data_IF_922214783185
#
_entry.id   IF_922214783185
#
_cell.length_a   1.000
_cell.length_b   1.000
_cell.length_c   1.000
_cell.angle_alpha   90.00
_cell.angle_beta   90.00
_cell.angle_gamma   90.00
#
_symmetry.space_group_name_H-M   'P 1'
#
loop_
_entity.id
_entity.type
_entity.pdbx_description
1 polymer ?
#
# COMPACT_ATOMS: atom_id res chain seq x y z
N UNK A 1 0.81 -22.11 14.40
CA UNK A 1 0.10 -21.24 13.40
C UNK A 1 1.77 -20.91 12.04
N UNK A 2 2.40 -21.64 11.59
CA UNK A 2 3.53 -21.29 11.25
C UNK A 2 3.18 -20.81 9.81
N UNK A 3 3.37 -19.04 9.89
CA UNK A 3 3.17 -18.45 8.67
C UNK A 3 4.29 -18.58 8.00
N UNK A 4 4.16 -18.93 6.58
CA UNK A 4 5.06 -19.14 5.20
C UNK A 4 4.91 -18.92 4.23
N UNK A 5 5.43 -17.73 4.11
CA UNK A 5 5.69 -17.33 2.04
C UNK A 5 6.18 -17.76 1.39
N UNK A 6 6.27 -18.39 0.16
CA UNK A 6 6.92 -18.43 -0.75
C UNK A 6 7.93 -17.39 -1.25
N UNK A 7 8.99 -17.82 -1.25
CA UNK A 7 10.05 -16.82 -1.46
C UNK A 7 10.65 -15.00 -0.48
N UNK A 8 9.28 -14.78 0.12
CA UNK A 8 9.39 -14.14 1.28
C UNK A 8 10.34 -14.71 2.38
N UNK A 9 9.58 -15.60 2.69
CA UNK A 9 10.15 -15.91 3.70
C UNK A 9 11.38 -17.72 3.72
N UNK A 10 12.10 -17.59 2.55
CA UNK A 10 13.65 -18.04 2.54
C UNK A 10 14.30 -17.61 3.57
N UNK A 11 14.92 -18.54 4.19
CA UNK A 11 15.43 -18.34 5.42
C UNK A 11 16.51 -18.62 4.69
N UNK A 12 17.17 -19.28 4.06
CA UNK A 12 18.78 -19.78 3.54
C UNK A 12 18.84 -18.26 2.31
N UNK A 13 17.68 -18.09 1.50
CA UNK A 13 18.26 -16.73 0.79
C UNK A 13 18.53 -15.54 1.56
N UNK A 14 17.89 -15.33 2.65
CA UNK A 14 18.16 -13.96 3.20
C UNK A 14 19.63 -14.29 4.29
N UNK A 15 19.24 -15.60 4.70
CA UNK A 15 21.23 -16.11 5.33
C UNK A 15 22.43 -15.92 4.77
N UNK A 16 22.13 -15.55 3.30
CA UNK A 16 23.14 -15.04 2.18
C UNK A 16 23.48 -13.60 2.08
N UNK A 17 22.64 -12.80 2.25
CA UNK A 17 22.48 -11.35 2.46
C UNK A 17 23.68 -11.05 3.21
N UNK A 18 24.42 -9.69 2.81
CA UNK A 18 25.46 -9.07 2.99
C UNK A 18 24.75 -7.71 3.63
N UNK A 19 23.54 -7.08 4.08
CA UNK A 19 23.01 -6.16 4.82
C UNK A 19 21.49 -7.01 4.90
N UNK A 20 20.68 -6.04 5.64
CA UNK A 20 19.47 -5.93 5.76
C UNK A 20 19.05 -4.64 5.98
N UNK A 21 19.90 -3.51 6.26
CA UNK A 21 19.38 -2.26 6.91
C UNK A 21 18.31 -1.77 5.82
N UNK A 22 18.55 -1.77 4.80
CA UNK A 22 17.27 -1.37 3.74
C UNK A 22 16.20 -2.01 3.73
N UNK A 23 15.61 -3.26 3.74
CA UNK A 23 14.93 -3.85 3.85
C UNK A 23 14.82 -5.11 3.04
N UNK A 24 16.08 -5.42 2.63
CA UNK A 24 16.43 -6.31 1.64
C UNK A 24 16.14 -8.60 1.84
N UNK A 25 15.97 -7.97 3.59
CA UNK A 25 14.98 -9.36 3.92
C UNK A 25 13.80 -9.18 3.82
N UNK A 26 13.14 -8.47 3.26
CA UNK A 26 11.68 -8.66 3.17
C UNK A 26 11.32 -8.62 1.23
N UNK A 27 12.41 -8.80 0.83
CA UNK A 27 12.32 -9.01 -0.62
C UNK A 27 12.16 -10.30 -0.98
N UNK A 28 11.79 -10.68 -2.33
CA UNK A 28 11.71 -12.20 -2.82
C UNK A 28 13.01 -12.60 -3.11
N UNK A 29 13.21 -13.67 -2.41
CA UNK A 29 14.35 -14.24 -1.90
C UNK A 29 14.28 -16.07 -2.64
N UNK A 30 13.28 -15.94 -3.95
CA UNK A 30 13.02 -17.58 -4.31
C UNK A 30 13.71 -18.48 -4.72
N UNK A 31 13.43 -19.82 -4.11
CA UNK A 31 14.56 -21.20 -4.51
C UNK A 31 14.72 -20.81 -5.81
N UNK A 32 16.07 -21.33 -6.03
CA UNK A 32 17.10 -22.52 -7.31
C UNK A 32 15.44 -22.87 -8.27
N UNK A 33 15.77 -22.94 -9.33
CA UNK A 33 14.67 -23.46 -10.66
C UNK A 33 14.61 -24.96 -10.11
N UNK A 34 15.28 -25.82 -9.20
CA UNK A 34 15.36 -27.17 -8.85
C UNK A 34 15.19 -27.10 -7.72
N UNK A 35 14.63 -26.39 -7.12
CA UNK A 35 13.97 -26.83 -5.23
C UNK A 35 13.32 -25.58 -5.22
N UNK A 36 12.35 -25.41 -6.50
CA UNK A 36 11.18 -24.63 -6.35
C UNK A 36 9.89 -25.94 -5.50
N UNK A 37 9.11 -25.21 -4.91
CA UNK A 37 7.61 -26.40 -4.59
C UNK A 37 7.03 -26.52 -6.07
N UNK A 38 7.05 -27.83 -5.81
CA UNK A 38 6.16 -28.31 -6.63
C UNK A 38 4.71 -28.62 -6.71
N UNK A 39 4.41 -28.39 -5.32
CA UNK A 39 2.68 -27.91 -4.84
C UNK A 39 2.70 -26.64 -4.18
N UNK A 40 1.23 -26.74 -4.37
CA UNK A 40 0.47 -25.25 -3.49
C UNK A 40 0.76 -25.63 -1.49
N UNK A 41 1.24 -24.55 -1.41
CA UNK A 41 1.20 -24.58 0.20
C UNK A 41 -0.14 -25.14 0.52
N UNK A 42 -0.28 -26.37 1.63
CA UNK A 42 -1.26 -26.53 2.50
C UNK A 42 -2.09 -24.94 3.30
N UNK A 43 -3.49 -25.01 3.69
CA UNK A 43 -3.73 -24.50 4.38
C UNK A 43 -3.48 -24.70 5.39
N UNK A 44 -3.04 -24.04 6.23
CA UNK A 44 -2.81 -23.70 7.85
C UNK A 44 -3.77 -24.57 8.99
N UNK A 45 -3.09 -25.49 9.44
CA UNK A 45 -3.82 -26.55 10.54
C UNK A 45 -5.31 -25.20 11.34
N UNK A 46 -6.64 -25.62 11.52
CA UNK A 46 -7.73 -24.49 11.96
C UNK A 46 -7.82 -23.42 11.11
N UNK A 47 -7.17 -23.12 9.67
CA UNK A 47 -7.85 -22.12 8.89
C UNK A 47 -9.26 -22.63 8.59
N UNK A 48 -10.22 -21.29 8.90
CA UNK A 48 -11.70 -21.27 8.39
C UNK A 48 -11.45 -21.29 7.10
N UNK A 49 -12.89 -21.59 6.70
CA UNK A 49 -13.36 -20.71 5.08
C UNK A 49 -13.30 -19.41 5.72
N UNK A 50 -12.66 -18.24 4.91
CA UNK A 50 -12.97 -16.86 5.14
C UNK A 50 -14.68 -16.67 5.59
N UNK A 51 -15.19 -15.43 5.95
CA UNK A 51 -16.40 -14.90 6.23
C UNK A 51 -16.52 -14.42 4.76
N UNK A 52 -17.88 -14.31 4.08
CA UNK A 52 -18.00 -14.18 2.98
C UNK A 52 -18.35 -12.43 3.24
N UNK A 53 -17.86 -11.55 1.87
CA UNK A 53 -18.34 -10.43 2.11
C UNK A 53 -20.19 -10.67 1.50
N UNK A 54 -20.58 -8.95 2.19
CA UNK A 54 -20.08 -8.03 2.86
C UNK A 54 -19.62 -8.60 4.40
N UNK A 55 -19.91 -9.45 4.74
CA UNK A 55 -19.86 -9.36 6.40
C UNK A 55 -18.27 -9.82 6.94
N UNK A 56 -17.48 -9.75 5.88
CA UNK A 56 -15.90 -9.41 6.05
C UNK A 56 -15.51 -8.31 6.17
N UNK A 57 -16.40 -7.24 5.83
CA UNK A 57 -15.98 -6.26 6.05
C UNK A 57 -15.53 -5.45 7.34
N UNK A 58 -16.58 -5.74 8.37
CA UNK A 58 -16.99 -5.97 9.91
C UNK A 58 -15.95 -6.85 10.73
N UNK A 59 -15.98 -8.17 10.46
CA UNK A 59 -15.58 -9.02 11.06
C UNK A 59 -14.52 -10.49 10.21
N UNK A 60 -13.57 -10.45 10.87
CA UNK A 60 -12.70 -12.00 10.36
C UNK A 60 -12.77 -12.97 11.02
N UNK A 61 -12.17 -14.02 10.99
CA UNK A 61 -11.58 -15.13 12.19
C UNK A 61 -10.21 -14.67 12.76
N UNK A 62 -10.41 -14.73 14.11
CA UNK A 62 -8.69 -14.88 15.05
C UNK A 62 -7.89 -15.70 14.22
N UNK A 63 -8.74 -16.78 14.10
CA UNK A 63 -7.58 -18.00 14.02
C UNK A 63 -6.72 -17.72 12.65
N UNK A 64 -7.39 -17.07 11.58
CA UNK A 64 -6.41 -16.53 10.04
C UNK A 64 -5.98 -16.10 9.84
N UNK A 65 -6.35 -15.22 11.46
CA UNK A 65 -4.70 -13.87 11.28
C UNK A 65 -3.59 -14.96 12.42
N UNK A 66 -2.33 -14.54 11.52
CA UNK A 66 -1.33 -15.42 12.33
C UNK A 66 -0.16 -14.54 12.87
N UNK A 67 -0.45 -13.32 13.45
CA UNK A 67 0.10 -12.61 13.95
C UNK A 67 0.13 -11.49 14.91
N UNK A 68 0.10 -12.17 16.31
CA UNK A 68 0.23 -11.54 17.25
C UNK A 68 0.20 -10.05 17.36
N UNK A 69 1.20 -9.62 17.36
CA UNK A 69 1.86 -8.49 17.28
C UNK A 69 1.29 -7.50 16.66
N UNK A 70 1.04 -7.42 15.62
CA UNK A 70 0.45 -7.21 14.51
C UNK A 70 -1.34 -6.95 15.15
N UNK A 71 -2.15 -7.62 15.79
CA UNK A 71 -3.38 -7.48 16.82
C UNK A 71 -2.86 -6.70 17.61
N UNK A 72 -2.32 -7.01 18.70
CA UNK A 72 -1.20 -5.90 19.74
C UNK A 72 -2.06 -4.59 19.37
N UNK A 73 -0.86 -4.50 18.03
CA UNK A 73 -0.59 -2.84 17.81
C UNK A 73 -2.02 -2.34 17.78
N UNK A 74 -2.72 -2.86 16.61
CA UNK A 74 -4.03 -2.13 16.14
C UNK A 74 -5.27 -2.37 17.09
N UNK A 75 -4.77 -3.11 18.05
CA UNK A 75 -6.02 -2.92 19.02
C UNK A 75 -5.81 -1.84 19.54
N UNK A 76 -4.51 -1.07 19.88
CA UNK A 76 -3.90 0.03 20.66
C UNK A 76 -4.42 0.57 19.93
N UNK A 77 -4.19 1.10 18.78
CA UNK A 77 -4.08 1.94 17.57
C UNK A 77 -6.46 2.08 18.10
N UNK A 78 -7.19 1.59 18.64
CA UNK A 78 -8.46 1.00 18.53
C UNK A 78 -9.30 1.02 16.78
N UNK A 79 -8.25 0.16 16.11
CA UNK A 79 -8.42 0.11 14.87
C UNK A 79 -9.08 -1.34 14.54
N UNK A 80 -9.13 -2.31 15.40
CA UNK A 80 -9.72 -3.31 15.75
C UNK A 80 -10.00 -3.50 17.01
N UNK A 81 -10.68 -5.08 17.11
CA UNK A 81 -11.22 -5.32 18.54
C UNK A 81 -11.20 -6.81 18.50
N UNK A 82 -11.11 -7.53 19.53
CA UNK A 82 -11.05 -9.45 19.77
C UNK A 82 -12.06 -9.66 20.29
N UNK A 83 -13.32 -10.18 20.00
CA UNK A 83 -14.19 -10.71 20.50
C UNK A 83 -14.92 -12.09 19.59
N UNK A 84 -15.07 -12.93 20.82
CA UNK A 84 -15.82 -14.15 20.33
C UNK A 84 -15.12 -15.00 19.49
N UNK A 85 -13.84 -14.95 19.62
CA UNK A 85 -12.87 -15.89 18.40
C UNK A 85 -12.98 -15.17 17.09
N UNK A 86 -12.74 -13.48 16.79
CA UNK A 86 -13.38 -12.75 15.94
C UNK A 86 -12.18 -11.89 16.05
N UNK A 87 -11.60 -11.54 14.78
CA UNK A 87 -11.12 -9.75 14.57
C UNK A 87 -12.27 -8.99 14.58
N UNK A 88 -12.73 -8.25 15.31
CA UNK A 88 -13.90 -6.57 14.83
C UNK A 88 -13.02 -5.67 14.13
N UNK A 89 -14.17 -4.75 13.09
CA UNK A 89 -13.18 -3.67 12.89
C UNK A 89 -14.31 -2.47 12.88
N UNK A 90 -14.00 -1.64 14.38
CA UNK A 90 -14.86 -0.98 14.50
C UNK A 90 -15.02 0.31 14.06
N UNK A 91 -16.79 0.81 13.53
CA UNK A 91 -16.69 1.75 12.69
C UNK A 91 -16.51 3.25 13.08
N UNK A 92 -16.00 3.38 13.99
CA UNK A 92 -15.51 4.41 14.79
C UNK A 92 -13.78 4.88 14.79
N UNK A 93 -13.37 3.96 14.43
CA UNK A 93 -11.55 4.16 14.50
C UNK A 93 -11.42 4.95 13.61
N UNK A 94 -9.67 4.85 14.30
CA UNK A 94 -8.94 5.70 12.78
C UNK A 94 -8.97 4.61 11.23
N UNK A 95 -9.29 5.61 9.88
CA UNK A 95 -8.77 4.27 8.77
C UNK A 95 -10.12 3.43 9.01
N UNK A 96 -11.37 3.99 9.89
CA UNK A 96 -12.37 3.10 9.26
C UNK A 96 -13.25 2.88 8.08
N UNK A 97 -14.12 1.94 7.63
CA UNK A 97 -14.78 2.01 6.41
C UNK A 97 -15.44 3.65 6.22
N UNK A 98 -16.32 3.79 7.30
CA UNK A 98 -16.93 5.25 7.12
C UNK A 98 -15.98 6.30 7.11
N UNK A 99 -14.75 6.10 7.91
CA UNK A 99 -13.92 7.56 7.59
C UNK A 99 -12.79 7.21 6.28
N UNK A 100 -13.01 6.27 5.82
CA UNK A 100 -12.03 6.35 4.39
C UNK A 100 -13.81 6.71 3.18
N UNK A 101 -14.98 6.30 3.42
CA UNK A 101 -15.85 6.75 2.65
C UNK A 101 -16.08 8.33 2.72
N UNK A 102 -15.89 8.85 3.86
CA UNK A 102 -15.70 10.42 3.55
C UNK A 102 -14.28 10.78 3.36
N UNK A 103 -13.53 10.17 2.90
CA UNK A 103 -12.40 10.26 2.28
C UNK A 103 -12.50 10.44 0.88
N UNK A 104 -13.37 9.38 0.26
CA UNK A 104 -13.61 9.03 -1.01
C UNK A 104 -14.55 10.36 -1.36
N UNK A 105 -15.60 10.84 -0.91
CA UNK A 105 -16.43 11.89 -0.79
C UNK A 105 -15.50 12.73 -1.23
N UNK A 106 -14.88 13.44 -0.33
CA UNK A 106 -13.88 14.45 -0.34
C UNK A 106 -13.24 14.56 -1.58
N UNK A 107 -12.52 13.47 -2.23
CA UNK A 107 -11.76 13.41 -3.42
C UNK A 107 -12.88 13.94 -4.22
N UNK A 108 -14.09 12.71 -4.72
CA UNK A 108 -14.70 13.18 -5.59
C UNK A 108 -15.46 14.82 -5.67
N UNK A 109 -15.61 15.05 -4.45
CA UNK A 109 -16.06 16.31 -4.59
C UNK A 109 -14.97 17.93 -5.25
N UNK A 110 -13.53 17.87 -4.53
CA UNK A 110 -12.40 18.26 -5.35
C UNK A 110 -12.19 18.19 -6.42
N UNK A 111 -12.28 16.79 -7.33
CA UNK A 111 -11.96 16.60 -8.40
C UNK A 111 -13.36 15.76 -9.17
N UNK A 112 -14.62 16.53 -10.08
CA UNK A 112 -15.85 15.98 -10.03
C UNK A 112 -15.85 14.77 -11.11
N UNK A 113 -14.88 14.83 -11.81
CA UNK A 113 -14.45 13.99 -12.90
C UNK A 113 -13.66 12.41 -12.36
N UNK A 114 -13.48 12.50 -11.07
CA UNK A 114 -13.14 11.31 -10.29
C UNK A 114 -14.07 10.61 -9.43
N UNK A 115 -15.19 9.97 -10.37
CA UNK A 115 -16.30 9.46 -9.77
C UNK A 115 -16.63 7.82 -9.95
N UNK A 116 -16.19 7.49 -8.71
CA UNK A 116 -16.00 6.26 -8.36
C UNK A 116 -17.28 5.20 -8.50
N UNK A 117 -17.19 4.40 -9.53
CA UNK A 117 -18.34 3.25 -9.74
C UNK A 117 -18.99 4.07 -11.38
N UNK A 118 -18.14 5.31 -11.33
CA UNK A 118 -18.92 5.63 -13.04
C UNK A 118 -17.59 6.04 -13.74
N UNK A 119 -16.73 6.77 -13.56
CA UNK A 119 -15.66 7.15 -14.19
C UNK A 119 -14.44 6.51 -14.00
N UNK A 120 -14.86 5.83 -12.31
CA UNK A 120 -13.00 6.00 -11.97
C UNK A 120 -13.62 4.15 -11.54
N UNK A 121 -13.41 3.12 -12.20
CA UNK A 121 -13.65 1.98 -11.63
C UNK A 121 -12.44 0.69 -11.31
N UNK A 122 -11.36 1.27 -11.29
CA UNK A 122 -10.26 0.37 -10.98
C UNK A 122 -9.20 1.60 -10.95
N UNK A 123 -9.19 1.41 -9.09
CA UNK A 123 -7.89 1.93 -8.49
C UNK A 123 -6.50 1.64 -7.80
N UNK A 124 -5.75 1.82 -7.74
CA UNK A 124 -4.32 1.78 -7.33
C UNK A 124 -4.01 2.10 -5.74
N UNK A 125 -4.02 1.45 -4.61
CA UNK A 125 -4.27 1.21 -3.53
C UNK A 125 -2.74 0.97 -2.96
N UNK A 126 -1.80 2.06 -2.51
CA UNK A 126 -0.04 1.61 -2.35
C UNK A 126 -0.40 2.00 -0.89
N UNK A 127 0.20 1.73 -0.16
CA UNK A 127 0.10 2.04 1.21
C UNK A 127 -0.73 1.04 2.14
N UNK A 128 -1.62 0.32 1.51
CA UNK A 128 -2.77 -0.04 2.09
C UNK A 128 -2.56 -0.67 3.50
N UNK A 129 -3.22 -0.69 4.49
CA UNK A 129 -2.93 -1.41 5.38
C UNK A 129 -4.16 -2.61 5.78
N UNK A 130 -4.90 -2.32 6.92
CA UNK A 130 -6.08 -3.21 7.65
C UNK A 130 -7.07 -3.40 6.27
N UNK A 131 -6.98 -2.68 5.00
CA UNK A 131 -8.20 -2.91 3.97
C UNK A 131 -9.54 -1.92 3.80
N UNK A 132 -9.50 -1.05 5.10
CA UNK A 132 -10.84 -0.11 5.54
C UNK A 132 -11.09 0.70 3.44
N UNK A 133 -9.52 1.64 3.08
CA UNK A 133 -9.64 2.12 2.20
C UNK A 133 -10.17 1.46 0.58
N UNK A 134 -9.88 0.11 0.65
CA UNK A 134 -10.11 -0.89 -0.27
C UNK A 134 -11.86 -1.09 -0.47
N UNK A 135 -12.06 -1.80 0.81
CA UNK A 135 -13.63 -2.12 1.30
C UNK A 135 -14.40 -1.12 0.55
N UNK A 136 -14.02 0.88 1.20
CA UNK A 136 -14.92 1.58 0.80
C UNK A 136 -15.02 1.88 -0.57
N UNK A 137 -13.91 1.87 -1.58
CA UNK A 137 -14.00 1.61 -3.06
C UNK A 137 -14.86 0.50 -3.14
N UNK A 138 -14.72 -0.92 -3.08
CA UNK A 138 -15.69 -2.00 -3.59
C UNK A 138 -17.31 -1.96 -3.09
N UNK A 139 -17.61 -1.19 -1.66
CA UNK A 139 -18.68 -0.82 -2.12
C UNK A 139 -19.66 0.45 -2.84
N UNK A 140 -18.57 0.98 -3.76
CA UNK A 140 -18.79 1.78 -4.64
C UNK A 140 -18.44 1.69 -6.38
N UNK A 141 -18.75 0.24 -5.79
CA UNK A 141 -18.25 -0.66 -7.23
C UNK A 141 -17.14 -0.33 -8.25
N UNK A 142 -15.77 0.03 -7.52
CA UNK A 142 -14.75 0.55 -7.70
C UNK A 142 -13.64 -0.44 -7.65
N UNK A 143 -13.27 -1.19 -8.63
CA UNK A 143 -12.20 -2.49 -7.73
C UNK A 143 -10.76 -2.09 -7.41
N UNK A 144 -9.92 -2.89 -6.96
CA UNK A 144 -8.65 -2.04 -6.30
C UNK A 144 -7.78 -3.43 -6.13
N UNK A 145 -6.45 -3.13 -6.55
CA UNK A 145 -5.36 -3.87 -6.30
C UNK A 145 -4.79 -3.34 -4.81
N UNK A 146 -4.93 -3.53 -3.67
CA UNK A 146 -3.93 -3.32 -2.58
C UNK A 146 -2.62 -3.79 -2.37
N UNK A 147 -1.62 -2.64 -2.73
CA UNK A 147 -0.52 -2.89 -1.79
C UNK A 147 0.07 -2.67 -1.36
N UNK A 148 0.49 -3.02 -0.59
CA UNK A 148 1.56 -3.24 1.35
C UNK A 148 2.91 -3.60 1.22
N UNK A 149 3.44 -2.87 2.10
CA UNK A 149 4.78 -3.54 2.52
C UNK A 149 4.67 -4.38 3.77
N UNK A 150 5.77 -5.29 3.90
CA UNK A 150 6.12 -6.08 5.23
C UNK A 150 7.51 -5.55 5.57
N UNK A 151 6.97 -4.95 6.70
CA UNK A 151 7.92 -4.60 7.49
C UNK A 151 7.94 -5.08 9.08
N UNK A 152 8.34 -4.35 9.92
CA UNK A 152 8.63 -4.76 11.34
C UNK A 152 7.56 -4.42 11.68
N UNK A 153 6.34 -3.96 11.31
CA UNK A 153 4.40 -3.94 11.66
C UNK A 153 3.79 -5.09 11.22
N UNK A 154 4.31 -6.37 10.73
CA UNK A 154 3.94 -6.97 10.42
C UNK A 154 2.72 -7.58 9.06
N UNK A 155 2.65 -8.49 8.55
CA UNK A 155 1.76 -8.32 7.61
C UNK A 155 0.52 -8.30 7.66
N UNK A 156 -0.07 -6.76 7.86
CA UNK A 156 -1.26 -6.42 7.66
C UNK A 156 -2.26 -6.47 6.18
N UNK A 157 -1.25 -7.62 5.20
CA UNK A 157 -2.08 -7.55 4.15
C UNK A 157 -3.12 -8.71 4.62
N UNK A 158 -2.38 -9.66 5.64
CA UNK A 158 -3.40 -10.72 5.69
C UNK A 158 -4.84 -10.21 6.40
N UNK A 159 -5.31 -9.68 6.87
CA UNK A 159 -6.78 -8.25 7.21
C UNK A 159 -7.01 -8.20 6.31
N UNK A 160 -6.70 -7.56 5.30
CA UNK A 160 -7.37 -7.11 4.09
C UNK A 160 -7.69 -8.11 3.00
N UNK A 161 -7.30 -8.88 2.95
CA UNK A 161 -7.37 -10.39 2.27
C UNK A 161 -8.60 -11.05 3.09
N UNK A 162 -8.55 -11.43 4.00
CA UNK A 162 -10.15 -12.33 4.73
C UNK A 162 -11.02 -11.12 5.40
N UNK A 163 -10.63 -9.84 4.93
CA UNK A 163 -11.99 -9.10 4.62
C UNK A 163 -12.54 -9.10 2.83
N UNK A 164 -11.59 -10.06 2.58
CA UNK A 164 -12.27 -9.79 0.70
C UNK A 164 -11.63 -8.64 -0.20
N UNK A 165 -10.33 -7.78 0.38
CA UNK A 165 -9.98 -7.08 -0.11
C UNK A 165 -8.87 -7.55 -0.92
N UNK A 166 -8.60 -7.23 -2.61
CA UNK A 166 -7.56 -8.36 -3.05
C UNK A 166 -6.69 -6.99 -2.79
N UNK A 167 -5.54 -7.92 -2.64
CA UNK A 167 -4.11 -7.33 -1.97
C UNK A 167 -2.85 -8.27 -2.23
N UNK A 168 -1.73 -7.47 -2.27
CA UNK A 168 -0.74 -7.96 -2.76
C UNK A 168 0.92 -7.61 -2.17
N UNK A 169 1.82 -8.63 -1.58
CA UNK A 169 2.73 -8.22 -1.02
C UNK A 169 3.86 -7.47 -2.07
N UNK A 170 4.23 -6.11 -1.56
CA UNK A 170 5.35 -5.40 -2.67
C UNK A 170 6.42 -5.13 -1.67
N UNK A 171 7.54 -5.41 -1.60
CA UNK A 171 8.77 -4.65 -0.69
C UNK A 171 9.03 -3.63 -1.62
N UNK A 172 8.68 -2.60 -0.90
CA UNK A 172 8.92 -0.76 -1.80
C UNK A 172 9.92 -0.66 -1.40
N UNK A 173 10.48 -0.88 0.03
CA UNK A 173 11.81 -0.04 0.72
C UNK A 173 13.11 -0.02 -0.22
N UNK A 174 13.58 -1.58 -0.26
CA UNK A 174 14.71 -1.97 -0.56
C UNK A 174 14.84 -1.32 -2.27
N UNK A 175 13.62 -1.62 -2.95
CA UNK A 175 13.82 -0.73 -4.32
C UNK A 175 13.58 0.60 -4.31
N UNK A 176 13.06 1.41 -3.38
CA UNK A 176 13.12 2.99 -2.95
C UNK A 176 15.03 3.27 -2.71
N UNK A 177 15.44 4.16 -3.58
CA UNK A 177 16.32 4.84 -3.57
C UNK A 177 16.24 5.77 -1.95
N UNK A 178 17.49 6.08 -1.44
CA UNK A 178 17.16 6.47 -0.50
C UNK A 178 17.28 7.79 -0.46
N UNK A 179 16.41 8.94 0.24
CA UNK A 179 17.07 10.60 -0.16
C UNK A 179 18.28 10.44 0.48
N UNK A 180 19.26 11.03 0.10
CA UNK A 180 20.38 11.50 0.32
C UNK A 180 20.34 11.94 1.92
N UNK A 181 20.55 11.86 2.46
CA UNK A 181 20.99 12.38 4.19
C UNK A 181 21.70 13.96 4.11
N UNK A 182 22.13 14.41 3.09
CA UNK A 182 23.16 15.58 3.19
C UNK A 182 21.93 16.06 2.15
N UNK A 183 21.77 17.67 2.45
CA UNK A 183 20.59 18.43 1.10
C UNK A 183 21.79 19.19 0.38
N UNK A 184 22.94 18.76 0.76
CA UNK A 184 23.83 19.62 -0.61
C UNK A 184 23.61 18.81 -2.23
N UNK A 185 23.23 17.44 -1.88
CA UNK A 185 23.02 16.90 -3.46
C UNK A 185 21.42 17.52 -3.83
N UNK A 186 20.51 17.79 -2.98
CA UNK A 186 19.04 18.64 -3.22
C UNK A 186 19.41 20.31 -3.27
N UNK A 187 20.54 20.93 -2.97
CA UNK A 187 20.59 22.51 -3.41
C UNK A 187 20.95 22.84 -4.93
N UNK A 188 20.04 22.13 -5.89
CA UNK A 188 19.33 23.43 -6.90
C UNK A 188 19.54 24.59 -5.84
N UNK A 189 20.47 25.80 -6.51
CA UNK A 189 20.09 26.71 -5.81
C UNK A 189 18.95 27.73 -6.59
N UNK A 190 17.92 27.06 -6.72
CA UNK A 190 16.64 27.56 -6.52
C UNK A 190 15.40 27.55 -6.39
N UNK A 191 14.64 27.88 -6.20
CA UNK A 191 13.14 28.19 -5.49
C UNK A 191 12.98 27.08 -5.46
N UNK A 192 11.47 27.40 -4.39
CA UNK A 192 11.01 25.89 -4.45
C UNK A 192 9.96 25.15 -5.51
N UNK A 193 9.24 26.73 -6.38
CA UNK A 193 8.37 26.61 -7.76
C UNK A 193 9.16 26.52 -8.70
N UNK A 194 10.25 26.08 -8.76
CA UNK A 194 11.44 26.46 -10.35
C UNK A 194 11.18 24.44 -9.60
N UNK A 195 11.25 24.48 -8.63
CA UNK A 195 11.84 22.84 -8.49
C UNK A 195 10.62 21.58 -9.01
N UNK A 196 9.60 22.16 -9.22
CA UNK A 196 8.46 21.87 -9.41
C UNK A 196 8.65 21.21 -11.16
N UNK A 197 9.47 22.00 -11.80
CA UNK A 197 9.76 22.17 -13.53
C UNK A 197 10.86 21.54 -13.90
N UNK A 198 11.81 21.48 -12.87
CA UNK A 198 13.23 20.27 -12.82
C UNK A 198 13.59 19.64 -12.37
N UNK A 199 13.32 18.01 -12.99
CA UNK A 199 13.80 16.64 -12.45
C UNK A 199 15.07 16.91 -11.52
N UNK A 200 14.53 16.44 -10.43
CA UNK A 200 15.88 16.22 -9.16
C UNK A 200 17.21 15.02 -9.63
N UNK A 201 18.56 15.62 -9.37
CA UNK A 201 19.80 15.08 -10.21
C UNK A 201 19.58 13.56 -9.87
N UNK A 202 18.83 12.99 -8.63
CA UNK A 202 18.74 11.65 -8.85
C UNK A 202 17.58 11.04 -9.42
N UNK A 203 17.17 10.97 -10.34
CA UNK A 203 16.55 10.69 -11.27
C UNK A 203 17.18 10.52 -13.05
N UNK A 204 18.65 10.99 -12.78
CA UNK A 204 19.56 10.80 -13.27
C UNK A 204 20.46 9.34 -13.05
N UNK A 205 20.15 9.82 -11.78
CA UNK A 205 21.13 8.03 -11.56
C UNK A 205 20.58 6.60 -11.39
N UNK A 206 18.99 6.42 -11.69
CA UNK A 206 18.43 5.16 -11.47
C UNK A 206 19.07 4.79 -13.07
N UNK A 207 19.57 3.55 -13.18
CA UNK A 207 19.35 2.61 -14.15
C UNK A 207 18.24 1.86 -14.80
N UNK A 208 17.34 2.39 -15.49
CA UNK A 208 16.47 1.89 -16.50
C UNK A 208 16.59 2.19 -17.40
N UNK A 209 16.05 1.52 -18.73
CA UNK A 209 16.35 1.75 -20.14
C UNK A 209 15.63 3.22 -20.82
N UNK A 210 14.89 4.01 -20.34
CA UNK A 210 14.36 4.69 -20.77
C UNK A 210 14.49 6.44 -20.13
N UNK A 211 15.78 6.44 -20.16
CA UNK A 211 16.24 8.13 -19.57
C UNK A 211 15.72 9.32 -19.95
N UNK A 212 15.81 8.89 -21.47
CA UNK A 212 14.89 10.32 -22.38
C UNK A 212 13.62 10.47 -22.40
N UNK A 213 12.99 9.46 -22.18
CA UNK A 213 11.09 9.12 -21.83
C UNK A 213 10.68 10.07 -20.15
N UNK A 214 11.93 9.68 -18.94
CA UNK A 214 11.93 10.41 -17.56
C UNK A 214 11.45 11.99 -17.71
N UNK A 215 12.46 13.01 -18.26
CA UNK A 215 12.53 13.96 -18.63
C UNK A 215 11.46 14.51 -18.96
N UNK A 216 10.37 14.35 -19.96
CA UNK A 216 9.54 14.33 -20.53
C UNK A 216 8.35 13.99 -19.86
N UNK A 217 8.18 12.76 -19.16
CA UNK A 217 6.89 12.40 -18.28
C UNK A 217 6.96 12.87 -17.19
N UNK A 218 8.07 13.47 -16.79
CA UNK A 218 8.26 14.28 -15.48
C UNK A 218 7.66 15.74 -15.76
N UNK A 219 7.64 16.30 -16.76
CA UNK A 219 7.28 17.80 -17.31
C UNK A 219 6.08 17.41 -17.59
N UNK A 220 5.24 16.42 -18.26
CA UNK A 220 4.18 16.25 -18.48
C UNK A 220 3.03 16.42 -17.34
N UNK A 221 3.71 15.29 -16.49
CA UNK A 221 2.86 14.95 -15.52
C UNK A 221 3.05 16.34 -14.00
N UNK A 222 4.10 17.07 -13.89
CA UNK A 222 4.31 18.21 -13.39
C UNK A 222 3.20 19.56 -13.85
N UNK A 223 3.32 19.72 -15.42
CA UNK A 223 2.16 20.44 -15.65
C UNK A 223 0.87 20.11 -15.61
N UNK A 224 0.68 18.63 -15.61
CA UNK A 224 -0.74 18.11 -15.39
C UNK A 224 -1.27 18.41 -14.14
N UNK A 225 -0.41 18.14 -12.96
CA UNK A 225 -0.79 18.15 -11.93
C UNK A 225 -0.66 19.92 -11.32
N UNK A 226 0.10 20.67 -11.97
CA UNK A 226 0.34 22.21 -11.52
C UNK A 226 -1.13 22.89 -11.93
N UNK A 227 -1.70 22.02 -13.51
CA UNK A 227 -2.84 22.91 -14.23
C UNK A 227 -4.71 22.28 -13.11
N UNK A 228 -4.25 20.55 -12.37
CA UNK A 228 -5.27 20.42 -11.58
C UNK A 228 -5.18 20.75 -10.15
N UNK A 229 -4.24 21.45 -9.83
CA UNK A 229 -3.98 21.80 -8.17
C UNK A 229 -4.59 23.16 -8.54
N UNK A 230 -4.55 24.30 -9.59
CA UNK A 230 -5.05 25.45 -10.18
C UNK A 230 -6.48 25.07 -10.08
N UNK A 231 -6.88 24.52 -10.89
CA UNK A 231 -8.14 24.02 -11.25
C UNK A 231 -9.41 24.04 -9.78
N UNK A 232 -8.81 23.32 -8.80
CA UNK A 232 -9.00 22.52 -7.55
C UNK A 232 -8.92 24.22 -6.42
N UNK A 233 -8.01 25.10 -6.60
CA UNK A 233 -8.04 26.27 -5.58
C UNK A 233 -8.43 27.27 -6.06
N UNK A 234 -9.04 27.75 -7.78
CA UNK A 234 -9.77 28.32 -8.18
C UNK A 234 -11.54 27.73 -7.86
N UNK A 235 -11.58 26.35 -7.58
CA UNK A 235 -13.00 26.05 -6.63
C UNK A 235 -13.53 26.36 -5.42
N UNK A 236 -12.10 26.54 -4.82
CA UNK A 236 -12.37 26.30 -3.50
C UNK A 236 -12.31 27.98 -2.80
N UNK A 237 -12.16 28.69 -3.92
CA UNK A 237 -12.51 30.30 -3.23
C UNK A 237 -11.03 30.97 -2.83
N UNK A 238 -9.73 29.96 -2.79
CA UNK A 238 -8.44 30.28 -2.24
C UNK A 238 -7.93 31.12 -3.50
N UNK A 239 -8.09 32.39 -3.33
CA UNK A 239 -7.33 33.50 -4.07
C UNK A 239 -5.85 33.15 -3.53
N UNK A 240 -4.84 32.45 -3.94
CA UNK A 240 -3.13 32.85 -4.11
C UNK A 240 -3.18 33.53 -4.76
#
# INVERSE_FOLDING_TARGET
>A
MVYYVPCLDNAEGIGKLNSTENGENYERHCPEANKGLDCVIPRPEGYKIPIPWPQSQDEVWLGNVCHKGLLENKSDENSIRIEGGKVIFPAGGPKSIPEMAKYLDTISQMVPDISFGQNTKVVLDIGGGIGSFGASLLERNASTLTIAPKDAHENQIQLALERGVPAMYVPIKACITPIPESGSEYRANVTWSVRLHNPPIRLQSIRIDSYIARKELFKAESKYWYEITLRIASKLGSNT
#
